data_IF_919089641624
#
_entry.id   IF_919089641624
#
_cell.length_a   1.000
_cell.length_b   1.000
_cell.length_c   1.000
_cell.angle_alpha   90.00
_cell.angle_beta   90.00
_cell.angle_gamma   90.00
#
_symmetry.space_group_name_H-M   'P 1'
#
loop_
_entity.id
_entity.type
_entity.pdbx_description
1 polymer ?
#
# COMPACT_ATOMS: atom_id res chain seq x y z
N UNK A 1 -15.78 -14.05 -18.16
CA UNK A 1 -14.56 -13.28 -17.73
C UNK A 1 -14.54 -12.50 -16.35
N UNK A 2 -13.25 -13.30 -15.37
CA UNK A 2 -13.80 -12.81 -14.26
C UNK A 2 -13.06 -11.02 -14.04
N UNK A 3 -13.95 -10.28 -13.33
CA UNK A 3 -13.63 -9.34 -12.68
C UNK A 3 -13.25 -8.44 -11.95
N UNK A 4 -12.26 -7.73 -11.68
CA UNK A 4 -11.18 -7.49 -10.67
C UNK A 4 -11.12 -5.84 -10.88
N UNK A 5 -11.34 -5.32 -9.24
CA UNK A 5 -10.95 -4.15 -9.06
C UNK A 5 -9.67 -4.03 -8.90
N UNK A 6 -9.38 -2.56 -9.07
CA UNK A 6 -7.99 -2.66 -8.61
C UNK A 6 -7.82 -0.58 -8.21
N UNK A 7 -7.47 -0.41 -7.22
CA UNK A 7 -7.40 1.04 -6.52
C UNK A 7 -5.53 1.19 -6.56
N UNK A 8 -5.28 2.47 -7.18
CA UNK A 8 -4.42 2.71 -7.25
C UNK A 8 -3.50 2.51 -8.96
N UNK A 9 -4.97 2.47 -9.83
CA UNK A 9 -4.64 1.27 -10.74
C UNK A 9 -3.45 2.10 -12.00
N UNK A 10 -3.11 3.68 -11.44
CA UNK A 10 -2.32 4.21 -12.67
C UNK A 10 -0.89 4.63 -11.68
N UNK A 11 -0.87 3.74 -10.71
CA UNK A 11 0.88 4.12 -10.38
C UNK A 11 1.40 2.53 -10.25
N UNK A 12 2.53 2.63 -10.13
CA UNK A 12 3.23 1.67 -10.42
C UNK A 12 2.59 0.10 -10.08
N UNK A 13 2.66 -0.10 -8.92
CA UNK A 13 2.38 -1.49 -8.74
C UNK A 13 0.64 -1.39 -9.69
N UNK A 14 0.23 -0.45 -9.44
CA UNK A 14 -1.41 -1.20 -9.80
C UNK A 14 -1.40 -0.96 -11.70
N UNK A 15 -0.53 -0.02 -12.04
CA UNK A 15 -0.46 -0.17 -13.59
C UNK A 15 -0.20 -1.74 -14.17
N UNK A 16 1.30 -2.56 -13.27
CA UNK A 16 2.01 -3.56 -13.31
C UNK A 16 0.79 -4.28 -13.54
N UNK A 17 -0.13 -4.57 -12.40
CA UNK A 17 -1.29 -5.56 -11.69
C UNK A 17 -1.92 -5.53 -13.07
N UNK A 18 -3.14 -4.60 -13.58
CA UNK A 18 -3.69 -4.24 -14.56
C UNK A 18 -3.25 -4.81 -15.65
N UNK A 19 -2.18 -4.68 -15.97
CA UNK A 19 -1.57 -5.29 -17.44
C UNK A 19 -1.44 -6.38 -17.07
N UNK A 20 -1.02 -7.31 -16.41
CA UNK A 20 -0.69 -8.77 -16.05
C UNK A 20 -2.11 -8.76 -15.93
N UNK A 21 -2.91 -8.74 -15.46
CA UNK A 21 -4.61 -8.86 -15.37
C UNK A 21 -5.32 -9.02 -16.50
N UNK A 22 -4.68 -7.99 -17.72
CA UNK A 22 -5.75 -7.46 -18.87
C UNK A 22 -4.87 -8.97 -19.80
N UNK A 23 -3.31 -9.60 -19.38
CA UNK A 23 -2.48 -10.13 -20.45
C UNK A 23 -3.40 -11.47 -19.98
N UNK A 24 -3.65 -11.80 -18.71
CA UNK A 24 -4.77 -12.79 -18.38
C UNK A 24 -6.04 -13.29 -18.48
N UNK A 25 -6.72 -12.27 -19.57
CA UNK A 25 -7.78 -12.27 -19.93
C UNK A 25 -9.09 -11.76 -18.74
N UNK A 26 -8.49 -11.20 -17.79
CA UNK A 26 -9.52 -10.85 -16.42
C UNK A 26 -9.85 -9.57 -16.97
N UNK A 27 -11.33 -8.76 -16.80
CA UNK A 27 -11.54 -7.41 -16.92
C UNK A 27 -11.15 -6.79 -15.61
N UNK A 28 -10.76 -5.60 -16.00
CA UNK A 28 -10.36 -4.75 -14.73
C UNK A 28 -11.08 -3.47 -14.88
N UNK A 29 -11.46 -3.59 -13.60
CA UNK A 29 -11.94 -1.67 -13.21
C UNK A 29 -10.55 -1.12 -12.69
N UNK A 30 -10.52 -0.26 -12.56
CA UNK A 30 -9.19 0.50 -12.41
C UNK A 30 -9.43 1.74 -11.68
N UNK A 31 -9.36 1.84 -10.48
CA UNK A 31 -9.91 3.20 -9.70
C UNK A 31 -8.51 3.68 -9.41
N UNK A 32 -8.05 5.06 -9.88
CA UNK A 32 -6.96 6.20 -9.43
C UNK A 32 -7.52 7.50 -9.02
N UNK A 33 -6.86 8.24 -8.33
CA UNK A 33 -6.94 10.03 -8.19
C UNK A 33 -6.29 10.66 -9.01
N UNK A 34 -5.29 9.94 -10.48
CA UNK A 34 -5.52 10.41 -11.64
C UNK A 34 -5.88 10.33 -12.72
N UNK A 35 -6.44 10.69 -13.51
CA UNK A 35 -6.88 10.18 -14.78
C UNK A 35 -6.25 9.18 -15.47
N UNK A 36 -6.49 8.13 -16.18
CA UNK A 36 -6.12 7.12 -17.15
C UNK A 36 -6.91 7.10 -18.70
N UNK A 37 -6.09 6.32 -19.45
CA UNK A 37 -6.99 5.60 -20.42
C UNK A 37 -7.54 4.04 -20.36
N UNK A 38 -8.71 4.16 -21.31
CA UNK A 38 -8.66 2.62 -21.09
C UNK A 38 -7.63 1.76 -21.86
N UNK A 39 -7.18 0.37 -21.62
CA UNK A 39 -6.42 -0.01 -22.55
C UNK A 39 -7.11 -1.57 -22.69
N UNK A 40 -7.17 -2.36 -23.70
CA UNK A 40 -7.45 -3.68 -23.49
C UNK A 40 -8.86 -4.09 -22.66
N UNK A 41 -9.17 -4.80 -22.00
CA UNK A 41 -9.66 -5.24 -21.12
C UNK A 41 -10.19 -4.26 -19.74
N UNK A 42 -8.89 -3.17 -19.32
CA UNK A 42 -8.95 -2.37 -18.24
C UNK A 42 -9.70 -1.46 -18.73
N UNK A 43 -10.91 -0.98 -17.82
CA UNK A 43 -11.44 0.13 -17.54
C UNK A 43 -11.12 1.25 -16.29
N UNK A 44 -10.44 2.54 -16.26
CA UNK A 44 -9.91 3.49 -15.64
C UNK A 44 -11.04 4.31 -14.95
N UNK A 45 -11.05 4.56 -13.94
CA UNK A 45 -12.39 5.77 -13.72
C UNK A 45 -11.35 6.49 -12.82
N UNK A 46 -11.35 7.90 -12.67
CA UNK A 46 -10.80 8.87 -11.51
C UNK A 46 -11.71 8.87 -10.41
N UNK A 47 -11.09 8.64 -9.34
CA UNK A 47 -11.56 8.26 -8.13
C UNK A 47 -10.64 9.12 -6.89
N UNK A 48 -11.25 9.72 -6.46
CA UNK A 48 -10.52 9.96 -4.66
C UNK A 48 -10.94 8.96 -3.69
N UNK A 49 -10.47 7.78 -2.93
CA UNK A 49 -10.49 7.26 -2.38
C UNK A 49 -10.78 7.66 -0.73
N UNK A 50 -10.87 9.13 -0.38
CA UNK A 50 -10.85 9.59 0.80
C UNK A 50 -11.99 10.17 0.59
N UNK A 51 -12.58 10.37 -0.70
CA UNK A 51 -14.10 11.06 -0.73
C UNK A 51 -15.24 9.81 -0.96
N UNK A 52 -16.01 9.44 0.15
CA UNK A 52 -16.99 8.53 0.06
C UNK A 52 -17.54 8.65 -0.99
N UNK A 53 -18.06 9.86 -1.43
CA UNK A 53 -19.14 10.49 -2.56
C UNK A 53 -18.98 9.89 -4.03
N UNK A 54 -17.35 9.92 -4.30
CA UNK A 54 -16.30 9.62 -5.07
C UNK A 54 -16.41 7.98 -5.45
N UNK A 55 -16.04 7.72 -4.17
CA UNK A 55 -16.83 6.00 -4.46
C UNK A 55 -17.74 5.37 -4.80
N UNK A 56 -18.90 5.76 -4.04
CA UNK A 56 -20.27 5.49 -4.44
C UNK A 56 -20.57 5.60 -5.56
N UNK A 57 -20.05 7.49 -6.14
CA UNK A 57 -20.32 7.52 -7.82
C UNK A 57 -19.87 6.61 -8.86
N UNK A 58 -18.57 5.76 -8.50
CA UNK A 58 -18.11 5.31 -9.32
C UNK A 58 -18.46 3.64 -8.90
N UNK A 59 -18.64 3.02 -7.68
CA UNK A 59 -19.79 2.41 -7.72
C UNK A 59 -20.79 2.06 -8.58
N UNK A 60 -21.55 2.79 -8.55
CA UNK A 60 -22.83 2.76 -9.36
C UNK A 60 -22.93 2.66 -10.68
N UNK A 61 -21.87 3.60 -11.32
CA UNK A 61 -21.12 2.71 -12.72
C UNK A 61 -20.64 2.18 -12.76
N UNK A 62 -19.75 1.22 -12.17
CA UNK A 62 -19.35 -0.41 -12.03
C UNK A 62 -20.30 -1.15 -11.62
N UNK A 63 -21.69 -0.88 -10.76
CA UNK A 63 -22.58 -1.71 -10.88
C UNK A 63 -23.74 -2.21 -12.26
N UNK A 64 -24.11 -1.17 -13.11
CA UNK A 64 -24.09 -0.80 -14.06
C UNK A 64 -23.68 -1.88 -15.30
N UNK A 65 -21.69 -2.41 -15.16
CA UNK A 65 -21.26 -3.29 -15.74
C UNK A 65 -21.35 -4.36 -15.58
N UNK A 66 -21.38 -4.55 -14.02
CA UNK A 66 -21.09 -5.98 -13.45
C UNK A 66 -21.79 -5.96 -12.14
N UNK A 67 -22.41 -7.57 -12.43
CA UNK A 67 -22.89 -7.46 -10.82
C UNK A 67 -21.82 -8.27 -9.85
N UNK A 68 -21.02 -8.66 -10.29
CA UNK A 68 -19.92 -9.57 -9.59
C UNK A 68 -18.30 -9.20 -9.57
N UNK A 69 -17.68 -8.84 -8.46
CA UNK A 69 -16.12 -8.86 -8.60
C UNK A 69 -15.71 -10.23 -8.05
N UNK A 70 -15.19 -11.12 -8.75
CA UNK A 70 -13.67 -11.58 -8.28
C UNK A 70 -12.64 -11.28 -7.51
N UNK A 71 -12.30 -9.97 -7.66
CA UNK A 71 -11.73 -9.88 -6.42
C UNK A 71 -11.70 -7.83 -6.12
N UNK A 72 -11.08 -7.53 -5.13
CA UNK A 72 -10.61 -6.08 -4.94
C UNK A 72 -9.23 -6.20 -4.54
N UNK A 73 -8.65 -5.50 -5.44
CA UNK A 73 -6.69 -5.68 -5.18
C UNK A 73 -6.70 -3.68 -4.69
N UNK A 74 -5.92 -3.80 -3.42
CA UNK A 74 -5.59 -2.63 -2.97
C UNK A 74 -3.95 -1.80 -3.21
N UNK A 75 -4.53 -1.42 -4.36
CA UNK A 75 -2.78 -0.35 -4.53
C UNK A 75 -2.81 1.05 -4.06
N UNK A 76 -4.01 1.42 -3.81
CA UNK A 76 -3.56 3.00 -3.84
C UNK A 76 -2.83 3.15 -2.52
N UNK A 77 -2.11 4.23 -2.46
CA UNK A 77 -1.43 4.73 -1.32
C UNK A 77 -0.69 5.18 -1.43
N UNK A 78 -0.28 6.53 -0.56
CA UNK A 78 0.70 7.45 -0.29
C UNK A 78 1.40 7.27 0.89
N UNK A 79 3.31 7.55 0.52
CA UNK A 79 4.27 7.69 1.49
C UNK A 79 4.72 8.74 1.69
N UNK A 80 4.75 9.39 2.77
CA UNK A 80 5.00 10.13 3.63
C UNK A 80 6.32 10.11 4.22
N UNK A 81 7.00 10.94 4.79
CA UNK A 81 8.19 10.80 6.20
C UNK A 81 8.28 12.38 6.46
N UNK A 82 8.58 12.91 8.13
CA UNK A 82 8.78 13.56 9.00
C UNK A 82 8.78 13.67 10.05
N UNK A 83 8.98 14.05 11.05
CA UNK A 83 9.72 14.05 12.30
C UNK A 83 7.87 14.23 12.56
N UNK A 84 7.14 13.35 13.72
CA UNK A 84 6.32 13.17 14.17
C UNK A 84 5.76 14.34 15.57
N UNK A 85 6.82 14.82 15.50
CA UNK A 85 6.10 16.33 16.48
C UNK A 85 6.38 17.65 15.46
N UNK A 86 6.88 17.29 14.32
CA UNK A 86 7.17 18.76 13.18
C UNK A 86 6.30 18.52 12.08
N UNK A 87 5.38 17.72 12.11
CA UNK A 87 4.59 17.40 11.07
C UNK A 87 3.35 18.10 11.07
N UNK A 88 3.10 18.76 9.91
CA UNK A 88 1.36 19.00 10.03
C UNK A 88 0.53 18.36 9.65
N UNK A 89 -0.66 18.75 10.41
CA UNK A 89 -1.58 17.87 10.87
C UNK A 89 -2.27 17.81 9.77
N UNK A 90 -2.84 18.38 8.76
CA UNK A 90 -3.22 18.19 7.43
C UNK A 90 -2.46 17.04 6.45
N UNK A 91 -1.06 16.74 7.15
CA UNK A 91 -0.37 15.78 5.77
C UNK A 91 -0.73 14.55 7.18
N UNK A 92 -0.17 14.83 8.33
CA UNK A 92 -0.65 13.28 9.14
C UNK A 92 -1.84 13.03 8.80
N UNK A 93 -3.15 13.66 8.47
CA UNK A 93 -4.46 12.96 8.78
C UNK A 93 -4.41 12.43 6.88
N UNK A 94 -4.08 12.93 6.15
CA UNK A 94 -4.02 12.71 4.47
C UNK A 94 -3.48 11.09 4.26
N UNK A 95 -2.22 10.87 5.17
CA UNK A 95 -1.65 9.60 4.78
C UNK A 95 -2.63 8.93 5.41
N UNK A 96 -3.15 8.59 6.23
CA UNK A 96 -4.28 8.06 7.16
C UNK A 96 -5.55 7.80 6.03
N UNK A 97 -6.01 8.90 5.73
CA UNK A 97 -7.34 8.82 4.87
C UNK A 97 -7.06 7.82 4.40
N UNK A 98 -6.08 8.09 2.80
CA UNK A 98 -5.70 7.71 1.75
C UNK A 98 -5.33 6.15 2.41
N UNK A 99 -4.52 6.26 2.92
CA UNK A 99 -3.78 5.00 3.08
C UNK A 99 -4.77 3.68 4.39
N UNK A 100 -5.53 4.22 4.94
CA UNK A 100 -6.32 2.84 5.93
C UNK A 100 -7.87 3.46 5.73
N UNK A 101 -7.99 4.43 5.45
CA UNK A 101 -9.95 4.60 5.34
C UNK A 101 -10.37 4.45 4.18
N UNK A 102 -8.91 4.98 2.94
CA UNK A 102 -9.49 4.84 1.41
C UNK A 102 -9.62 2.94 1.57
N UNK A 103 -8.79 2.01 2.01
CA UNK A 103 -8.98 0.59 1.66
C UNK A 103 -10.23 0.28 2.36
N UNK A 104 -10.83 0.87 3.74
CA UNK A 104 -12.20 0.33 4.50
C UNK A 104 -13.40 0.95 3.52
N UNK A 105 -13.39 2.16 2.89
CA UNK A 105 -14.64 2.85 2.09
C UNK A 105 -14.48 2.07 0.73
N UNK A 106 -13.56 1.52 -0.02
CA UNK A 106 -13.80 0.51 -1.01
C UNK A 106 -14.32 -0.66 -0.48
N UNK A 107 -14.01 -1.62 0.43
CA UNK A 107 -14.52 -2.91 1.10
C UNK A 107 -15.92 -2.42 0.96
N UNK A 108 -16.02 -1.48 2.13
CA UNK A 108 -17.71 -1.01 2.02
C UNK A 108 -18.59 -0.78 1.09
N UNK A 109 -18.34 -0.23 0.43
CA UNK A 109 -19.03 0.52 -0.88
C UNK A 109 -19.08 -1.10 -1.78
N UNK A 110 -17.95 -1.55 -1.99
CA UNK A 110 -17.73 -2.64 -2.70
C UNK A 110 -18.33 -3.86 -2.73
N UNK A 111 -18.55 -4.14 -1.22
CA UNK A 111 -18.67 -5.40 -0.55
C UNK A 111 -20.29 -5.78 -1.46
N UNK A 112 -21.47 -5.33 -1.58
CA UNK A 112 -22.56 -6.07 -2.20
C UNK A 112 -21.91 -6.74 -3.92
N UNK A 113 -20.66 -6.51 -4.38
CA UNK A 113 -20.70 -7.06 -5.74
C UNK A 113 -19.69 -8.47 -5.68
N UNK A 114 -19.30 -8.70 -4.06
CA UNK A 114 -18.33 -10.12 -3.77
C UNK A 114 -19.24 -10.90 -3.37
N UNK A 115 -18.81 -12.24 -3.59
CA UNK A 115 -19.49 -13.38 -3.56
C UNK A 115 -18.87 -14.18 -3.09
N UNK A 116 -19.14 -15.60 -2.93
CA UNK A 116 -18.52 -16.90 -1.96
C UNK A 116 -17.23 -17.27 -3.07
N UNK A 117 -15.89 -16.92 -2.63
CA UNK A 117 -15.03 -17.50 -3.44
C UNK A 117 -14.53 -16.37 -3.85
N UNK A 118 -14.98 -14.84 -3.98
CA UNK A 118 -14.02 -13.75 -4.06
C UNK A 118 -13.50 -13.12 -3.00
N UNK A 119 -12.28 -12.26 -3.15
CA UNK A 119 -11.14 -12.01 -3.08
C UNK A 119 -10.50 -11.29 -2.24
N UNK A 120 -10.25 -10.64 -1.37
CA UNK A 120 -9.67 -9.39 -0.96
C UNK A 120 -7.62 -9.22 -1.04
N UNK A 121 -7.37 -8.35 -1.74
CA UNK A 121 -5.76 -8.51 -1.71
C UNK A 121 -5.54 -6.96 -1.44
N UNK A 122 -4.56 -6.64 -0.26
CA UNK A 122 -4.04 -5.45 0.50
C UNK A 122 -2.76 -5.75 0.56
N UNK A 123 -2.03 -4.30 -0.49
CA UNK A 123 -0.78 -3.73 -0.56
C UNK A 123 -0.53 -3.22 0.52
N UNK A 124 0.29 -3.89 1.93
CA UNK A 124 0.97 -3.58 3.13
C UNK A 124 2.58 -2.63 2.64
N UNK A 125 3.44 -3.09 3.13
CA UNK A 125 4.88 -2.83 3.59
C UNK A 125 5.29 -3.29 4.46
N UNK A 126 6.78 -3.91 4.22
CA UNK A 126 7.61 -4.79 5.16
C UNK A 126 8.17 -3.63 6.25
N UNK A 127 7.27 -2.87 6.15
CA UNK A 127 7.45 -2.21 7.58
C UNK A 127 6.57 -2.19 8.38
N UNK A 128 5.23 -2.58 7.95
CA UNK A 128 4.17 -2.63 8.92
C UNK A 128 3.87 -3.96 10.03
N UNK A 129 4.97 -4.80 9.95
CA UNK A 129 4.86 -5.86 11.22
C UNK A 129 6.30 -5.66 11.71
N UNK A 130 7.01 -4.51 11.60
CA UNK A 130 8.00 -3.63 12.74
C UNK A 130 7.94 -2.56 13.03
N UNK A 131 8.79 -2.27 14.45
CA UNK A 131 8.45 -1.22 15.27
C UNK A 131 8.88 -0.47 13.93
N UNK A 132 7.98 0.88 14.23
CA UNK A 132 8.55 2.31 13.51
C UNK A 132 9.46 2.61 13.82
N UNK A 133 10.20 3.15 12.60
CA UNK A 133 11.64 3.86 12.60
C UNK A 133 11.36 5.92 12.71
N UNK A 134 12.69 5.85 13.54
CA UNK A 134 12.47 7.86 13.38
C UNK A 134 12.55 7.73 11.76
N UNK A 135 11.56 9.07 11.62
CA UNK A 135 10.89 10.03 10.54
C UNK A 135 10.38 8.95 9.15
N UNK A 136 10.50 8.06 9.44
CA UNK A 136 9.64 7.37 8.28
C UNK A 136 8.34 6.65 8.99
N UNK A 137 8.06 6.85 10.79
CA UNK A 137 7.16 6.44 11.65
C UNK A 137 5.55 6.61 11.10
N UNK A 138 5.27 8.15 10.87
CA UNK A 138 3.96 7.64 9.98
C UNK A 138 3.41 6.78 8.99
N UNK A 139 3.94 6.60 7.87
CA UNK A 139 4.27 5.55 7.09
C UNK A 139 3.74 4.35 7.71
N UNK A 140 5.05 3.89 8.36
CA UNK A 140 4.98 2.71 9.12
C UNK A 140 3.92 2.14 10.11
N UNK A 141 3.07 3.31 10.91
CA UNK A 141 2.39 3.33 11.60
C UNK A 141 1.15 3.27 10.71
N UNK A 142 0.50 4.11 9.39
CA UNK A 142 -0.64 3.66 8.70
C UNK A 142 -0.55 2.26 8.14
N UNK A 143 0.57 1.58 7.55
CA UNK A 143 0.63 0.23 7.18
C UNK A 143 0.76 -0.71 8.34
N UNK A 144 1.24 -0.59 9.67
CA UNK A 144 0.79 -1.66 10.63
C UNK A 144 -0.77 -1.28 11.38
N UNK A 145 -1.36 0.00 10.67
CA UNK A 145 -3.01 -0.23 11.29
C UNK A 145 -3.74 -0.72 9.91
N UNK A 146 -3.34 -0.69 9.15
CA UNK A 146 -4.15 -1.49 8.12
C UNK A 146 -3.88 -3.07 8.29
N UNK A 147 -2.65 -3.24 8.45
CA UNK A 147 -2.71 -5.03 8.60
C UNK A 147 -3.58 -5.09 9.79
N UNK A 148 -3.46 -4.47 10.64
CA UNK A 148 -4.27 -4.87 11.38
C UNK A 148 -5.72 -5.21 11.09
N UNK A 149 -5.96 -3.88 10.57
CA UNK A 149 -7.51 -4.16 9.80
C UNK A 149 -7.49 -5.25 8.93
N UNK A 150 -6.63 -5.57 8.02
CA UNK A 150 -6.87 -6.49 7.32
C UNK A 150 -6.96 -7.74 7.80
N UNK A 151 -6.46 -7.87 9.57
CA UNK A 151 -6.14 -9.32 9.99
C UNK A 151 -7.89 -9.29 10.50
N UNK A 152 -8.18 -8.61 11.12
CA UNK A 152 -9.86 -8.25 11.71
C UNK A 152 -10.50 -8.62 10.60
N UNK A 153 -10.53 -8.26 9.28
CA UNK A 153 -11.38 -8.00 8.05
C UNK A 153 -11.47 -9.68 7.51
N UNK A 154 -10.18 -10.13 7.65
CA UNK A 154 -9.97 -11.68 7.33
C UNK A 154 -11.05 -12.36 7.94
N UNK A 155 -10.89 -12.53 9.54
CA UNK A 155 -11.49 -12.85 10.26
C UNK A 155 -13.30 -12.98 10.30
N UNK A 156 -13.55 -12.00 9.78
CA UNK A 156 -14.99 -11.67 9.30
C UNK A 156 -15.34 -12.41 8.19
N UNK A 157 -14.40 -12.07 6.67
CA UNK A 157 -15.20 -12.74 5.63
C UNK A 157 -14.67 -14.15 5.35
N UNK A 158 -14.04 -14.49 6.22
CA UNK A 158 -13.41 -16.66 6.15
C UNK A 158 -15.35 -17.26 6.37
N UNK A 159 -15.74 -15.83 7.67
CA UNK A 159 -17.28 -16.39 7.51
C UNK A 159 -18.02 -16.31 5.65
N UNK A 160 -18.11 -15.74 5.10
CA UNK A 160 -18.08 -15.66 3.97
C UNK A 160 -17.63 -16.60 2.85
N UNK A 161 -16.67 -17.24 3.02
CA UNK A 161 -15.47 -17.97 2.32
C UNK A 161 -14.76 -16.85 1.34
N UNK A 162 -14.51 -15.81 1.55
CA UNK A 162 -14.22 -14.41 1.15
C UNK A 162 -12.39 -14.09 1.91
N UNK A 163 -11.10 -15.13 1.09
CA UNK A 163 -10.19 -14.96 1.76
C UNK A 163 -9.21 -13.20 1.41
N UNK A 164 -9.05 -13.11 2.76
CA UNK A 164 -7.94 -11.34 2.58
C UNK A 164 -6.54 -12.19 2.80
N UNK A 165 -5.86 -11.57 1.43
CA UNK A 165 -4.50 -11.57 1.20
C UNK A 165 -3.95 -10.45 1.59
N UNK A 166 -2.43 -10.65 2.13
CA UNK A 166 -1.60 -8.94 2.19
C UNK A 166 -0.63 -9.39 1.35
N UNK A 167 -0.09 -8.58 0.68
CA UNK A 167 1.69 -8.41 0.16
C UNK A 167 2.37 -7.01 1.23
N UNK A 168 3.45 -7.71 1.04
CA UNK A 168 4.29 -6.97 2.05
C UNK A 168 5.37 -6.50 0.97
N UNK A 169 5.11 -5.42 0.50
CA UNK A 169 6.59 -5.33 -0.50
C UNK A 169 7.97 -4.48 0.44
N UNK A 170 8.95 -4.65 -0.05
CA UNK A 170 10.38 -3.51 0.48
C UNK A 170 9.95 -2.51 -0.70
N UNK A 171 11.36 -2.17 -0.82
CA UNK A 171 11.52 -1.22 -2.19
C UNK A 171 11.13 -1.69 -3.72
N UNK A 172 10.10 -1.21 -3.89
CA UNK A 172 10.38 -1.51 -5.08
C UNK A 172 9.85 -0.18 -6.47
N UNK A 173 10.46 -0.48 -7.93
CA UNK A 173 10.65 0.54 -8.42
C UNK A 173 9.41 1.43 -8.98
N UNK A 174 9.03 2.00 -8.79
CA UNK A 174 7.47 2.85 -8.95
C UNK A 174 7.97 4.22 -8.80
N UNK A 175 6.95 5.37 -9.02
CA UNK A 175 7.17 6.46 -8.76
C UNK A 175 6.81 7.12 -7.23
N UNK A 176 6.39 5.94 -6.49
CA UNK A 176 6.86 6.48 -5.31
C UNK A 176 8.42 6.30 -4.36
N UNK A 177 9.24 6.07 -5.23
CA UNK A 177 10.93 6.27 -4.95
C UNK A 177 11.12 7.95 -5.19
N UNK A 178 10.67 8.13 -6.48
CA UNK A 178 10.25 9.70 -6.40
C UNK A 178 9.83 10.74 -5.41
N UNK A 179 8.78 10.09 -5.08
CA UNK A 179 7.73 10.96 -4.10
C UNK A 179 8.80 10.83 -2.30
N UNK A 180 9.08 9.48 -2.30
CA UNK A 180 10.28 9.51 -1.07
C UNK A 180 11.49 10.27 -1.19
N UNK A 181 12.04 10.62 -2.12
CA UNK A 181 13.28 11.89 -2.30
C UNK A 181 12.96 13.05 -1.92
N UNK A 182 11.39 13.09 -2.70
CA UNK A 182 10.93 14.80 -2.52
C UNK A 182 10.52 14.78 -1.09
N UNK A 183 9.93 13.59 -0.30
CA UNK A 183 9.78 13.68 1.10
C UNK A 183 11.32 14.00 1.71
N UNK A 184 11.86 13.23 1.53
CA UNK A 184 13.10 13.19 2.16
C UNK A 184 13.69 14.58 1.97
N UNK A 185 14.12 15.55 1.21
CA UNK A 185 14.25 16.93 0.59
C UNK A 185 13.80 17.87 1.60
N UNK A 186 11.76 17.98 1.69
CA UNK A 186 11.52 18.04 2.05
C UNK A 186 11.67 18.30 3.87
N UNK A 187 12.02 17.06 4.89
CA UNK A 187 11.80 16.41 5.94
C UNK A 187 13.63 17.81 6.24
N UNK A 188 14.83 17.18 5.29
CA UNK A 188 15.91 17.94 5.51
C UNK A 188 16.00 19.33 5.15
N UNK A 189 14.97 19.95 4.92
CA UNK A 189 15.18 21.77 4.33
C UNK A 189 14.26 22.20 5.43
N UNK A 190 13.63 21.42 5.89
CA UNK A 190 11.95 22.38 6.92
C UNK A 190 12.49 22.17 7.98
N UNK A 191 12.81 20.96 8.96
CA UNK A 191 13.13 20.68 10.10
C UNK A 191 14.05 21.41 10.79
N UNK A 192 13.72 21.99 11.99
CA UNK A 192 14.39 22.89 12.80
C UNK A 192 15.04 22.19 13.99
N UNK A 193 14.46 21.05 14.88
CA UNK A 193 14.64 20.06 16.01
C UNK A 193 15.86 19.09 14.96
N UNK A 194 16.26 18.64 13.84
CA UNK A 194 17.11 17.54 13.40
C UNK A 194 17.80 17.99 12.94
N UNK A 195 17.94 18.90 12.05
CA UNK A 195 19.10 19.44 10.95
C UNK A 195 20.15 18.78 10.86
N UNK A 196 20.84 18.41 12.12
CA UNK A 196 22.21 17.91 12.51
C UNK A 196 21.66 16.02 11.78
N UNK A 197 20.68 15.81 12.12
CA UNK A 197 20.51 14.40 11.94
C UNK A 197 20.20 13.87 10.79
N UNK A 198 19.35 15.11 9.87
CA UNK A 198 18.33 14.63 8.60
C UNK A 198 19.66 13.92 7.55
N UNK A 199 20.62 14.68 7.35
CA UNK A 199 22.12 14.08 6.60
C UNK A 199 22.33 12.34 6.79
N UNK A 200 22.62 12.21 8.03
CA UNK A 200 22.56 10.18 8.50
C UNK A 200 21.79 10.00 8.22
N UNK A 201 20.11 10.46 8.11
CA UNK A 201 18.91 9.55 7.64
C UNK A 201 18.85 9.48 5.97
N UNK A 202 19.20 10.65 5.19
CA UNK A 202 19.50 10.43 4.22
C UNK A 202 19.93 9.41 3.37
N UNK A 203 21.65 9.01 3.78
CA UNK A 203 22.42 8.03 3.67
C UNK A 203 21.87 6.83 4.03
N UNK A 204 20.68 7.01 4.99
CA UNK A 204 20.24 5.60 5.29
C UNK A 204 19.31 5.17 4.37
N UNK A 205 18.05 5.77 4.25
CA UNK A 205 17.50 5.71 3.06
C UNK A 205 17.63 5.10 1.54
N UNK A 206 18.61 6.50 1.13
CA UNK A 206 19.20 5.59 -0.08
C UNK A 206 19.80 4.56 -0.20
N UNK A 207 20.76 3.86 0.47
CA UNK A 207 21.20 2.59 0.97
C UNK A 207 20.09 1.93 1.01
N UNK A 208 18.84 1.83 1.52
CA UNK A 208 17.57 1.10 1.59
C UNK A 208 16.79 1.34 0.29
N UNK A 209 16.82 2.16 0.14
CA UNK A 209 15.74 2.12 -1.79
C UNK A 209 17.01 1.31 -3.10
N UNK A 210 18.56 1.59 -2.43
CA UNK A 210 18.96 1.19 -3.66
C UNK A 210 18.80 -0.20 -4.07
N UNK A 211 18.53 -1.34 -3.07
CA UNK A 211 17.39 -2.70 -3.29
C UNK A 211 16.51 -2.39 -3.51
N UNK A 212 16.06 -2.27 -4.77
CA UNK A 212 14.42 -2.50 -5.38
C UNK A 212 13.88 -3.47 -6.06
N UNK A 213 13.09 -4.09 -6.46
CA UNK A 213 12.21 -4.75 -7.26
C UNK A 213 11.89 -4.61 -8.23
N UNK A 214 11.14 -4.52 -9.57
CA UNK A 214 10.51 -4.07 -10.27
C UNK A 214 8.71 -4.38 -10.20
N UNK A 215 7.84 -3.68 -10.89
CA UNK A 215 6.50 -3.37 -10.22
C UNK A 215 6.08 -5.01 -10.84
N UNK A 216 6.50 -5.39 -11.66
CA UNK A 216 6.05 -6.44 -12.73
C UNK A 216 6.08 -8.00 -11.02
N UNK A 217 6.83 -7.64 -10.42
CA UNK A 217 7.18 -9.02 -9.28
C UNK A 217 5.86 -8.94 -8.42
N UNK A 218 5.41 -7.59 -8.00
CA UNK A 218 4.46 -7.35 -7.57
C UNK A 218 3.03 -7.96 -7.67
N UNK A 219 2.68 -7.61 -9.68
CA UNK A 219 1.61 -8.23 -10.47
C UNK A 219 1.63 -10.13 -10.16
N UNK A 220 3.09 -10.20 -10.76
CA UNK A 220 3.41 -11.76 -10.37
C UNK A 220 2.46 -12.47 -8.87
N UNK A 221 2.92 -11.67 -7.91
CA UNK A 221 2.07 -11.91 -6.53
C UNK A 221 1.06 -12.00 -6.74
N UNK A 222 0.33 -10.32 -6.79
CA UNK A 222 -0.94 -10.20 -6.97
C UNK A 222 -1.69 -11.14 -7.55
N UNK A 223 -0.76 -11.72 -8.96
CA UNK A 223 -1.67 -12.91 -9.24
C UNK A 223 -1.76 -14.44 -8.95
N UNK A 224 -0.39 -14.76 -8.16
CA UNK A 224 -0.38 -16.20 -7.50
C UNK A 224 -1.63 -15.81 -6.67
N UNK A 225 -1.79 -14.99 -5.72
CA UNK A 225 -2.84 -14.60 -4.51
C UNK A 225 -4.50 -15.02 -5.10
N UNK A 226 -4.43 -14.53 -6.05
CA UNK A 226 -5.73 -14.50 -6.95
C UNK A 226 -5.99 -15.62 -7.35
N UNK A 227 -4.97 -16.55 -8.18
CA UNK A 227 -5.79 -17.74 -8.65
C UNK A 227 -4.97 -19.22 -7.25
N UNK A 228 -4.76 -18.82 -6.64
CA UNK A 228 -4.11 -19.65 -5.51
C UNK A 228 -5.45 -20.58 -4.85
N UNK A 229 -5.44 -21.99 -4.77
CA UNK A 229 -7.01 -22.48 -4.61
C UNK A 229 -6.55 -22.43 -2.51
N UNK A 230 -5.48 -21.81 -2.23
CA UNK A 230 -5.65 -22.20 -0.98
C UNK A 230 -4.47 -20.59 -0.78
N UNK A 231 -5.02 -19.40 -1.02
CA UNK A 231 -4.26 -18.47 -1.10
C UNK A 231 -3.68 -17.64 0.65
N UNK A 232 -2.06 -18.14 0.75
CA UNK A 232 -1.56 -17.36 1.82
C UNK A 232 -2.17 -15.92 2.35
N UNK A 233 -2.02 -15.93 3.53
CA UNK A 233 -2.45 -14.59 4.29
C UNK A 233 -1.34 -13.29 3.56
N UNK A 234 -0.11 -14.02 4.19
CA UNK A 234 1.18 -13.17 3.70
C UNK A 234 2.04 -13.47 2.53
N UNK A 235 2.15 -12.45 1.87
CA UNK A 235 2.93 -12.53 0.54
C UNK A 235 4.34 -12.01 0.93
N UNK A 236 5.61 -12.14 0.77
CA UNK A 236 6.46 -10.97 1.26
C UNK A 236 7.59 -11.07 0.02
N UNK A 237 7.83 -9.75 -0.34
CA UNK A 237 8.79 -9.78 -1.28
C UNK A 237 10.44 -9.01 -1.04
N UNK A 238 11.18 -8.62 -1.53
CA UNK A 238 12.68 -7.79 -1.27
C UNK A 238 12.70 -7.42 0.64
N UNK A 239 12.57 -8.10 1.02
CA UNK A 239 12.86 -7.57 2.69
C UNK A 239 14.18 -7.33 3.12
N UNK A 240 14.11 -5.70 3.67
CA UNK A 240 15.11 -5.74 4.17
C UNK A 240 16.05 -6.71 5.40
N UNK A 241 16.94 -7.30 5.36
CA UNK A 241 17.15 -8.29 7.12
C UNK A 241 18.10 -7.46 7.46
N UNK A 242 18.22 -5.99 7.87
CA UNK A 242 18.75 -5.04 8.70
C UNK A 242 17.56 -4.75 9.28
N UNK A 243 16.82 -4.46 8.55
CA UNK A 243 15.56 -3.81 9.72
C UNK A 243 14.90 -5.00 10.12
N UNK A 244 15.15 -6.04 10.10
CA UNK A 244 14.88 -7.37 10.19
C UNK A 244 15.37 -7.82 11.59
N UNK A 245 17.00 -7.82 11.39
CA UNK A 245 17.93 -7.88 12.58
C UNK A 245 17.60 -6.77 13.68
N UNK A 246 17.60 -5.64 13.46
CA UNK A 246 16.81 -4.59 14.35
C UNK A 246 16.04 -4.94 15.08
N UNK A 247 14.84 -4.83 14.46
CA UNK A 247 13.44 -5.19 14.73
C UNK A 247 13.73 -6.83 15.73
N UNK A 248 14.63 -8.04 15.82
CA UNK A 248 14.67 -8.71 16.76
C UNK A 248 15.22 -8.16 17.92
N UNK A 249 15.94 -6.96 18.31
CA UNK A 249 16.23 -6.49 19.49
C UNK A 249 15.02 -6.15 20.24
N UNK A 250 15.39 -6.31 21.76
CA UNK A 250 14.80 -5.61 22.80
C UNK A 250 14.22 -3.85 22.11
N UNK A 251 13.01 -3.33 22.98
CA UNK A 251 13.02 -2.28 22.24
C UNK A 251 14.01 -1.50 23.09
N UNK A 252 14.33 -1.19 23.76
CA UNK A 252 15.42 -0.29 24.62
C UNK A 252 16.93 -0.65 24.44
N UNK A 253 17.07 -1.35 23.65
CA UNK A 253 18.22 -1.93 22.54
C UNK A 253 18.35 -1.36 20.91
N UNK A 254 16.56 -0.96 20.93
CA UNK A 254 16.99 -0.90 18.99
C UNK A 254 16.22 0.75 19.17
N UNK A 255 16.01 1.34 19.98
CA UNK A 255 16.44 2.89 20.82
C UNK A 255 17.89 3.83 21.04
N UNK A 256 18.71 2.49 21.35
CA UNK A 256 20.00 2.56 21.88
C UNK A 256 21.10 2.52 20.76
N UNK A 257 20.52 1.71 19.59
CA UNK A 257 21.14 1.45 18.15
C UNK A 257 20.72 2.43 17.58
N UNK A 258 19.47 2.80 17.27
CA UNK A 258 18.89 3.87 16.30
C UNK A 258 19.74 5.21 16.72
N UNK A 259 20.02 5.31 17.84
CA UNK A 259 20.63 6.78 19.00
C UNK A 259 22.20 6.44 18.46
N UNK A 260 22.83 5.66 18.11
CA UNK A 260 24.00 5.87 18.30
C UNK A 260 24.26 6.07 16.44
N UNK A 261 23.37 5.62 15.83
CA UNK A 261 23.52 5.73 14.02
C UNK A 261 22.98 7.26 13.74
N UNK A 262 22.09 7.95 14.25
CA UNK A 262 21.02 8.80 14.21
C UNK A 262 22.05 10.14 14.65
N UNK A 263 22.74 10.18 15.87
CA UNK A 263 23.34 11.28 16.55
C UNK A 263 24.23 11.88 15.98
N UNK A 264 24.55 13.05 16.02
CA UNK A 264 25.43 13.86 15.50
C UNK A 264 26.84 13.22 15.93
#
# INVERSE_FOLDING_TARGET
MKNVLVTGATGGMGKAICSLLNEKGYRVYGLDYNEGEDYGNVKLYKCDVTDMSDVEAVYEKIKQETKELYAIVHTAGIYDLDSLIEMDEKRFTRIFDVNVFGVYRINKIFQPLLFTGSRIIITSSELAPLDPLPFTGIYGITKSTLEKYAFSLRQETQLLDIPVSVIRPGAVKTGLLNVSNVALDRFRNNTKLYMKNAGKFQAIVDSVEARHVPAERIAEIALDALESKKPKYVYKINRNPLLLLLNMLPAKLQVFAIGLVLKP
#
